data_IF_493516976720
#
_entry.id   IF_493516976720
#
_cell.length_a   1.000
_cell.length_b   1.000
_cell.length_c   1.000
_cell.angle_alpha   90.00
_cell.angle_beta   90.00
_cell.angle_gamma   90.00
#
_symmetry.space_group_name_H-M   'P 1'
#
loop_
_entity.id
_entity.type
_entity.pdbx_description
1 polymer ?
#
# COMPACT_ATOMS: atom_id res chain seq x y z
N UNK A 1 7.93 15.97 55.14
CA UNK A 1 9.11 15.23 54.52
C UNK A 1 8.41 14.46 53.48
N UNK A 2 6.91 13.79 54.14
CA UNK A 2 6.86 12.08 52.84
C UNK A 2 5.69 12.91 52.22
N UNK A 3 5.41 13.98 51.64
CA UNK A 3 4.91 14.32 50.71
C UNK A 3 5.65 15.30 49.54
N UNK A 4 6.88 15.44 49.44
CA UNK A 4 7.88 15.77 48.93
C UNK A 4 8.42 14.71 47.76
N UNK A 5 8.09 14.04 48.71
CA UNK A 5 8.92 12.31 48.16
C UNK A 5 7.73 11.65 47.25
N UNK A 6 6.47 12.08 47.53
CA UNK A 6 5.41 11.23 47.10
C UNK A 6 5.09 11.91 45.99
N UNK A 7 5.27 13.25 45.19
CA UNK A 7 5.19 14.27 44.55
C UNK A 7 6.60 13.83 43.56
N UNK A 8 7.22 13.83 44.00
CA UNK A 8 8.66 13.02 43.12
C UNK A 8 8.43 11.86 42.58
N UNK A 9 7.85 11.06 42.99
CA UNK A 9 7.51 9.51 42.75
C UNK A 9 6.38 10.05 41.67
N UNK A 10 5.45 10.16 41.68
CA UNK A 10 3.95 10.33 40.77
C UNK A 10 4.76 11.57 39.24
N UNK A 11 5.95 12.42 39.48
CA UNK A 11 6.18 12.71 38.63
C UNK A 11 7.20 11.81 37.39
N UNK A 12 8.23 11.21 38.47
CA UNK A 12 8.89 10.05 37.79
C UNK A 12 8.21 9.34 37.17
N UNK A 13 6.68 8.72 37.61
CA UNK A 13 5.87 7.99 36.48
C UNK A 13 5.10 8.49 35.19
N UNK A 14 4.57 9.31 35.46
CA UNK A 14 4.30 10.14 34.50
C UNK A 14 5.32 10.54 33.42
N UNK A 15 6.77 10.54 33.67
CA UNK A 15 7.85 11.10 32.76
C UNK A 15 8.27 9.49 32.00
N UNK A 16 7.73 8.42 32.66
CA UNK A 16 8.13 6.88 32.36
C UNK A 16 7.50 6.53 31.20
N UNK A 17 5.50 7.08 31.29
CA UNK A 17 4.96 6.81 30.37
C UNK A 17 4.85 7.36 28.85
N UNK A 18 5.72 8.57 29.06
CA UNK A 18 6.47 9.41 27.75
C UNK A 18 7.30 8.86 27.10
N UNK A 19 8.38 8.13 27.83
CA UNK A 19 9.01 7.32 26.97
C UNK A 19 8.16 6.10 26.69
N UNK A 20 7.16 5.83 26.29
CA UNK A 20 7.18 5.04 25.12
C UNK A 20 7.98 4.68 24.43
N UNK A 21 8.25 3.76 23.66
CA UNK A 21 9.07 3.76 22.56
C UNK A 21 8.19 3.46 21.12
N UNK A 22 8.09 4.78 21.06
CA UNK A 22 7.47 4.49 19.39
C UNK A 22 8.45 4.29 18.63
N UNK A 23 8.69 2.79 18.61
CA UNK A 23 9.46 1.99 17.14
C UNK A 23 9.22 3.15 15.73
N UNK A 24 10.45 4.53 15.42
CA UNK A 24 10.22 5.07 14.38
C UNK A 24 9.97 3.94 13.27
N UNK A 25 8.63 3.74 12.92
CA UNK A 25 8.09 3.12 11.76
C UNK A 25 8.09 4.58 10.57
N UNK A 26 9.26 4.04 9.34
CA UNK A 26 8.77 5.14 8.57
C UNK A 26 7.29 5.20 8.28
N UNK A 27 6.56 6.53 8.79
CA UNK A 27 5.61 6.81 7.90
C UNK A 27 5.34 7.02 6.58
N UNK A 28 4.46 6.81 5.58
CA UNK A 28 4.12 6.72 3.91
C UNK A 28 4.18 8.86 4.05
N UNK A 29 4.86 8.99 3.15
CA UNK A 29 5.28 10.59 3.04
C UNK A 29 3.54 11.10 3.02
N UNK A 30 2.88 10.36 2.10
CA UNK A 30 1.12 10.28 1.70
C UNK A 30 0.52 10.23 2.92
N UNK A 31 -0.65 11.30 3.23
CA UNK A 31 -1.80 10.63 4.60
C UNK A 31 -2.63 10.30 3.44
N UNK A 32 -3.25 8.98 4.28
CA UNK A 32 -4.39 7.97 3.94
C UNK A 32 -5.45 8.72 4.10
N UNK A 33 -6.44 9.09 2.94
CA UNK A 33 -7.58 9.56 2.95
C UNK A 33 -8.88 8.47 2.27
N UNK A 34 -9.75 8.58 2.98
CA UNK A 34 -11.06 7.55 2.19
C UNK A 34 -11.24 8.31 0.41
N UNK A 35 -11.54 7.09 0.04
CA UNK A 35 -11.72 7.49 -1.05
C UNK A 35 -13.21 7.50 -1.57
N UNK A 36 -14.02 8.41 -1.57
CA UNK A 36 -15.14 8.60 -1.69
C UNK A 36 -15.76 8.41 -2.85
N UNK A 37 -15.07 8.07 -4.10
CA UNK A 37 -15.50 9.10 -5.67
C UNK A 37 -15.96 7.91 -6.27
N UNK A 38 -16.25 7.36 -7.13
CA UNK A 38 -16.45 6.61 -8.72
C UNK A 38 -16.04 6.90 -9.68
N UNK A 39 -14.27 7.27 -9.75
CA UNK A 39 -13.58 7.42 -11.07
C UNK A 39 -12.61 5.77 -11.08
N UNK A 40 -12.90 5.21 -10.02
CA UNK A 40 -12.44 3.49 -9.90
C UNK A 40 -13.39 2.81 -9.23
N UNK A 41 -13.64 1.76 -9.96
CA UNK A 41 -14.16 1.11 -9.07
C UNK A 41 -13.70 -0.30 -8.31
N UNK A 42 -13.61 -0.50 -6.79
CA UNK A 42 -12.73 -0.94 -5.79
C UNK A 42 -13.31 -2.71 -5.39
N UNK A 43 -14.77 -2.36 -6.21
CA UNK A 43 -14.79 -3.90 -5.78
C UNK A 43 -14.44 -5.66 -6.71
N UNK A 44 -12.73 -5.07 -6.56
CA UNK A 44 -12.10 -6.14 -7.08
C UNK A 44 -10.30 -5.78 -7.56
N UNK A 45 -9.51 -6.64 -8.33
CA UNK A 45 -8.28 -5.64 -8.61
C UNK A 45 -8.11 -5.41 -10.19
N UNK A 46 -6.66 -4.47 -10.72
CA UNK A 46 -6.30 -3.69 -11.16
C UNK A 46 -4.93 -4.79 -11.80
N UNK A 47 -4.69 -5.34 -13.04
CA UNK A 47 -3.82 -5.49 -13.17
C UNK A 47 -2.94 -4.84 -14.55
N UNK A 48 -1.64 -5.21 -14.60
CA UNK A 48 -1.10 -4.63 -15.96
C UNK A 48 -1.04 -5.70 -17.32
N UNK A 49 -0.87 -4.78 -18.04
CA UNK A 49 -0.04 -5.75 -19.19
C UNK A 49 1.48 -5.99 -18.55
N UNK A 50 1.95 -7.23 -19.06
CA UNK A 50 3.85 -7.37 -18.96
C UNK A 50 4.36 -6.58 -18.74
N UNK A 51 5.48 -6.23 -18.08
CA UNK A 51 6.51 -5.11 -17.73
C UNK A 51 7.87 -5.18 -18.29
N UNK A 52 8.09 -6.49 -18.56
CA UNK A 52 9.09 -7.29 -18.50
C UNK A 52 9.29 -8.61 -18.62
N UNK A 53 10.30 -9.53 -18.77
CA UNK A 53 10.02 -10.81 -18.47
C UNK A 53 8.64 -11.92 -18.25
N UNK A 54 7.50 -11.18 -18.43
CA UNK A 54 5.70 -11.87 -17.69
C UNK A 54 5.92 -11.48 -16.51
N UNK A 55 7.06 -10.28 -16.11
CA UNK A 55 6.50 -9.97 -14.58
C UNK A 55 5.02 -9.02 -15.14
N UNK A 56 4.42 -8.96 -13.90
CA UNK A 56 2.97 -7.59 -14.14
C UNK A 56 3.02 -7.23 -12.91
N UNK A 57 2.19 -5.88 -12.66
CA UNK A 57 1.72 -5.48 -11.17
C UNK A 57 0.24 -5.81 -11.40
N UNK A 58 0.16 -5.72 -9.98
CA UNK A 58 -1.43 -5.86 -9.59
C UNK A 58 -1.86 -4.88 -8.29
N UNK A 59 -2.69 -3.97 -8.67
CA UNK A 59 -3.02 -3.00 -7.49
C UNK A 59 -4.72 -3.42 -6.99
N UNK A 60 -5.08 -3.21 -5.96
CA UNK A 60 -6.16 -3.24 -4.82
C UNK A 60 -6.25 -2.23 -3.90
N UNK A 61 -6.98 -1.40 -4.12
CA UNK A 61 -7.88 -0.08 -3.95
C UNK A 61 -8.86 -0.76 -2.82
N UNK A 62 -8.94 0.54 -1.41
CA UNK A 62 -9.68 0.30 -0.65
C UNK A 62 -10.32 1.60 -0.19
N UNK A 63 -11.92 1.50 0.30
CA UNK A 63 -12.86 2.92 0.46
C UNK A 63 -12.07 3.27 1.38
N UNK A 64 -11.05 2.89 2.26
CA UNK A 64 -10.51 3.51 3.24
C UNK A 64 -9.16 4.49 3.06
N UNK A 65 -8.40 4.34 1.78
CA UNK A 65 -7.70 5.18 0.89
C UNK A 65 -6.63 4.27 0.91
N UNK A 66 -6.41 2.58 1.41
CA UNK A 66 -5.74 1.72 1.77
C UNK A 66 -5.11 1.56 -0.10
N UNK A 67 -4.23 1.31 -0.51
CA UNK A 67 -3.74 0.59 -1.82
C UNK A 67 -2.93 -0.65 -0.91
N UNK A 68 -2.90 -1.62 -1.98
CA UNK A 68 -1.88 -2.64 -2.49
C UNK A 68 -0.91 -2.88 -3.84
N UNK A 69 -0.04 -2.70 -3.82
CA UNK A 69 0.78 -2.93 -5.06
C UNK A 69 1.63 -4.18 -4.64
N UNK A 70 1.54 -4.83 -6.19
CA UNK A 70 2.27 -6.39 -6.00
C UNK A 70 2.82 -6.34 -7.56
N UNK A 71 4.20 -7.33 -7.35
CA UNK A 71 4.64 -7.47 -8.62
C UNK A 71 5.15 -8.87 -8.61
N UNK A 72 4.94 -9.72 -9.56
CA UNK A 72 5.10 -11.20 -9.52
C UNK A 72 5.22 -11.64 -11.42
N UNK A 73 6.45 -12.52 -11.32
CA UNK A 73 5.69 -12.84 -12.94
C UNK A 73 4.76 -14.15 -12.93
N UNK A 74 4.68 -14.05 -14.35
CA UNK A 74 3.30 -14.98 -14.79
C UNK A 74 2.91 -15.67 -16.04
N UNK A 75 2.56 -16.85 -15.49
CA UNK A 75 2.46 -18.06 -16.56
C UNK A 75 2.07 -17.59 -17.93
N UNK A 76 1.35 -18.70 -18.79
CA UNK A 76 0.73 -18.62 -20.07
C UNK A 76 -0.76 -17.96 -19.50
N UNK A 77 -1.27 -17.58 -18.09
CA UNK A 77 -2.47 -17.16 -18.03
C UNK A 77 -2.19 -16.48 -17.13
N UNK A 78 -2.43 -15.19 -17.09
CA UNK A 78 -2.12 -14.29 -16.58
C UNK A 78 -3.19 -14.50 -15.19
N UNK A 79 -4.01 -14.51 -15.65
CA UNK A 79 -5.44 -14.44 -14.40
C UNK A 79 -5.55 -15.82 -13.38
N UNK A 80 -5.27 -16.95 -13.94
CA UNK A 80 -4.74 -18.02 -13.37
C UNK A 80 -3.74 -17.84 -12.18
N UNK A 81 -2.74 -16.98 -13.28
CA UNK A 81 -1.30 -16.65 -12.24
C UNK A 81 -1.27 -15.79 -11.27
N UNK A 82 -2.69 -14.69 -11.49
CA UNK A 82 -3.05 -13.55 -9.99
C UNK A 82 -3.61 -14.81 -9.00
N UNK A 83 -4.62 -15.61 -8.99
CA UNK A 83 -5.32 -16.15 -8.22
C UNK A 83 -4.65 -17.35 -7.24
N UNK A 84 -3.39 -17.95 -8.33
CA UNK A 84 -2.80 -18.88 -7.40
C UNK A 84 -1.63 -17.95 -6.41
N UNK A 85 -1.04 -16.76 -7.11
CA UNK A 85 0.41 -16.46 -6.26
C UNK A 85 0.25 -15.02 -5.30
N UNK A 86 -1.09 -14.54 -5.26
CA UNK A 86 -2.04 -13.40 -4.84
C UNK A 86 -3.27 -14.08 -3.71
N UNK A 87 -4.06 -14.63 -4.49
CA UNK A 87 -5.36 -14.76 -3.57
C UNK A 87 -5.57 -16.36 -3.11
N UNK A 88 -4.58 -17.29 -3.86
CA UNK A 88 -4.48 -18.43 -3.24
C UNK A 88 -2.89 -19.12 -1.48
N UNK A 89 -2.50 -17.69 -1.72
CA UNK A 89 -1.59 -17.64 -1.34
C UNK A 89 -1.08 -17.60 -0.01
N UNK A 90 -1.23 -18.37 1.07
CA UNK A 90 -1.27 -17.94 2.37
C UNK A 90 -0.27 -17.27 3.02
N UNK A 91 0.96 -18.09 2.81
CA UNK A 91 1.98 -16.81 3.76
C UNK A 91 1.55 -15.27 3.21
N UNK A 92 2.06 -15.13 1.38
CA UNK A 92 1.55 -13.42 1.38
C UNK A 92 0.45 -12.67 1.84
N UNK A 93 -0.92 -13.66 1.96
CA UNK A 93 -1.96 -12.81 2.86
C UNK A 93 -1.61 -12.71 4.46
N UNK A 94 -0.90 -14.11 5.18
CA UNK A 94 -0.34 -13.61 6.24
C UNK A 94 0.74 -12.59 6.61
N UNK A 95 1.71 -12.08 5.56
CA UNK A 95 2.00 -10.76 5.68
C UNK A 95 1.47 -9.44 5.60
N UNK A 96 0.03 -9.25 4.72
CA UNK A 96 -0.48 -8.12 4.73
C UNK A 96 -0.57 -7.64 5.84
N UNK A 97 -0.54 -6.20 6.26
CA UNK A 97 -1.15 -5.76 7.21
C UNK A 97 -0.32 -5.96 8.19
N UNK A 98 1.00 -6.93 8.47
CA UNK A 98 1.82 -7.20 9.66
C UNK A 98 2.90 -6.64 9.09
N UNK A 99 3.53 -6.52 7.93
CA UNK A 99 4.48 -6.44 7.29
C UNK A 99 4.64 -4.95 6.40
N UNK A 100 5.45 -4.23 6.47
CA UNK A 100 5.67 -2.87 5.31
C UNK A 100 5.99 -3.70 3.80
N UNK A 101 5.30 -4.06 3.64
CA UNK A 101 5.36 -4.41 1.57
C UNK A 101 4.41 -4.53 1.23
N UNK A 102 4.35 -4.23 0.21
CA UNK A 102 3.25 -4.47 -0.90
C UNK A 102 1.93 -2.41 -0.26
N UNK A 103 1.66 -2.91 0.77
CA UNK A 103 0.59 -1.99 1.51
C UNK A 103 0.84 -0.26 1.24
N UNK A 104 -0.02 0.25 1.48
CA UNK A 104 -0.34 1.99 1.04
C UNK A 104 -1.08 2.31 1.04
N UNK A 105 -0.84 3.66 0.47
CA UNK A 105 -2.13 4.43 0.46
C UNK A 105 -2.28 5.13 -1.37
N UNK A 106 -3.47 5.39 -1.45
CA UNK A 106 -3.75 6.16 -2.37
C UNK A 106 -4.28 7.05 -2.83
N UNK A 107 -4.48 8.36 -3.59
CA UNK A 107 -5.12 9.46 -3.31
C UNK A 107 -5.80 9.71 -5.02
N UNK A 108 -7.24 10.22 -5.02
CA UNK A 108 -7.40 10.75 -6.32
C UNK A 108 -7.87 11.73 -6.72
N UNK A 109 -7.09 12.76 -7.08
CA UNK A 109 -7.72 14.60 -7.66
C UNK A 109 -8.05 14.49 -9.43
N UNK A 110 -8.89 14.86 -9.67
CA UNK A 110 -9.28 15.20 -11.06
C UNK A 110 -8.51 14.42 -12.14
N UNK A 111 -9.03 13.55 -11.99
CA UNK A 111 -8.71 11.66 -12.87
C UNK A 111 -7.15 11.24 -12.32
N UNK A 112 -6.50 12.46 -11.95
CA UNK A 112 -4.81 11.79 -11.35
C UNK A 112 -4.86 10.35 -10.17
N UNK A 113 -4.17 9.59 -10.48
CA UNK A 113 -3.83 8.71 -9.33
C UNK A 113 -2.93 9.22 -8.90
N UNK A 114 -2.52 8.97 -7.55
CA UNK A 114 -1.11 8.71 -6.74
C UNK A 114 -1.47 8.06 -5.85
N UNK A 115 -0.52 7.00 -6.07
CA UNK A 115 -0.24 6.15 -4.76
C UNK A 115 1.25 6.09 -3.84
N UNK A 116 1.18 5.59 -3.00
CA UNK A 116 2.90 5.47 -2.24
C UNK A 116 2.87 4.09 -1.65
N UNK A 117 3.66 2.64 -1.74
CA UNK A 117 3.98 1.49 -1.25
C UNK A 117 4.78 1.18 -0.82
N UNK A 118 4.67 0.48 0.37
CA UNK A 118 6.06 0.03 0.66
C UNK A 118 7.05 -0.68 -0.23
N UNK A 119 7.75 -1.05 0.36
CA UNK A 119 8.63 -1.71 -0.54
C UNK A 119 9.72 -2.60 -0.09
N UNK A 120 9.64 -4.00 0.24
CA UNK A 120 10.72 -4.86 1.23
C UNK A 120 10.33 -5.06 2.17
N UNK A 121 10.70 -6.46 2.43
CA UNK A 121 10.06 -6.60 4.05
C UNK A 121 11.42 -6.46 4.60
N UNK A 122 11.18 -5.67 6.23
CA UNK A 122 11.74 -5.10 7.36
C UNK A 122 12.64 -4.13 6.83
N UNK A 123 12.77 -3.36 5.09
CA UNK A 123 13.26 -1.84 5.23
C UNK A 123 12.31 -1.13 4.66
N UNK A 124 12.15 0.17 5.01
CA UNK A 124 11.02 1.45 5.06
C UNK A 124 11.32 2.16 3.87
N UNK A 125 11.43 1.43 2.91
CA UNK A 125 11.44 1.88 1.31
C UNK A 125 9.86 2.31 0.84
N UNK A 126 9.91 3.05 0.15
CA UNK A 126 8.45 3.70 -1.04
C UNK A 126 8.72 3.26 -2.18
N UNK A 127 7.34 3.15 -2.85
CA UNK A 127 7.48 3.24 -4.15
C UNK A 127 6.36 4.56 -4.54
N UNK A 128 6.14 5.51 -5.09
CA UNK A 128 5.57 6.39 -6.03
C UNK A 128 4.77 6.06 -7.26
N UNK A 129 4.25 6.44 -7.38
CA UNK A 129 3.24 6.06 -8.46
C UNK A 129 2.64 7.20 -8.82
N UNK A 130 2.43 7.58 -9.88
CA UNK A 130 1.57 8.71 -10.72
C UNK A 130 1.18 8.43 -11.90
N UNK A 131 -0.39 8.43 -11.97
CA UNK A 131 -0.97 7.76 -12.65
C UNK A 131 -2.11 8.87 -13.57
N UNK A 132 -2.76 8.25 -14.38
CA UNK A 132 -4.02 9.03 -15.02
C UNK A 132 -5.29 7.80 -14.98
N UNK A 133 -6.36 8.35 -14.47
CA UNK A 133 -7.24 7.45 -14.91
C UNK A 133 -8.01 7.71 -16.42
N UNK A 134 -8.20 6.53 -17.00
CA UNK A 134 -9.11 7.25 -18.31
C UNK A 134 -10.73 6.63 -18.38
N UNK A 135 -10.67 5.49 -17.18
CA UNK A 135 -12.24 5.25 -16.62
C UNK A 135 -12.28 4.29 -15.98
N UNK A 136 -13.28 4.06 -15.04
CA UNK A 136 -13.34 3.36 -13.91
C UNK A 136 -12.96 2.24 -14.04
N UNK A 137 -12.63 1.35 -14.98
CA UNK A 137 -12.35 0.25 -15.44
C UNK A 137 -10.66 0.54 -15.92
N UNK A 138 -10.44 1.33 -16.33
CA UNK A 138 -9.31 1.65 -16.52
C UNK A 138 -7.98 2.83 -16.18
N UNK A 139 -6.73 2.52 -15.78
CA UNK A 139 -6.34 3.87 -15.68
C UNK A 139 -4.39 3.49 -16.15
N UNK A 140 -3.84 4.31 -15.96
CA UNK A 140 -2.53 4.62 -17.29
C UNK A 140 -1.15 4.68 -15.71
N UNK A 141 0.00 4.04 -15.52
CA UNK A 141 0.96 4.43 -14.61
C UNK A 141 1.86 5.33 -15.53
N UNK A 142 2.05 6.64 -15.61
CA UNK A 142 2.59 7.57 -16.14
C UNK A 142 4.43 7.64 -16.01
N UNK A 143 4.55 7.68 -14.47
CA UNK A 143 5.65 7.91 -13.62
C UNK A 143 5.50 6.71 -12.11
N UNK A 144 6.81 6.03 -12.40
CA UNK A 144 7.46 5.50 -10.76
C UNK A 144 8.66 5.83 -10.43
N UNK A 145 8.68 6.14 -9.37
CA UNK A 145 9.54 6.59 -8.44
C UNK A 145 9.96 5.53 -7.39
N UNK A 146 10.84 4.92 -7.90
CA UNK A 146 12.02 3.34 -7.50
C UNK A 146 12.33 4.03 -5.72
N UNK A 147 13.07 2.81 -5.41
CA UNK A 147 14.00 3.12 -4.12
C UNK A 147 15.53 4.24 -4.34
N UNK A 148 15.78 4.33 -3.56
CA UNK A 148 16.59 5.80 -4.07
C UNK A 148 16.22 7.03 -4.99
N UNK A 149 14.93 7.21 -5.53
CA UNK A 149 14.61 8.05 -6.27
C UNK A 149 14.68 7.96 -8.00
N UNK A 150 15.63 6.58 -7.58
CA UNK A 150 15.36 6.13 -9.55
C UNK A 150 13.75 6.21 -10.20
N UNK A 151 13.63 6.82 -11.42
CA UNK A 151 12.38 7.54 -11.98
C UNK A 151 12.60 6.32 -13.32
N UNK A 152 11.04 6.48 -13.55
CA UNK A 152 11.23 5.80 -14.75
C UNK A 152 9.64 6.21 -14.98
N UNK A 153 9.74 6.60 -16.79
CA UNK A 153 8.35 7.07 -17.11
C UNK A 153 7.75 5.29 -18.18
N UNK A 154 6.72 5.20 -17.64
CA UNK A 154 5.83 4.03 -18.04
C UNK A 154 4.50 4.75 -19.09
N UNK A 155 3.94 3.97 -20.21
CA UNK A 155 2.20 4.23 -19.92
C UNK A 155 1.88 2.48 -19.88
N UNK A 156 2.13 2.22 -18.34
CA UNK A 156 1.39 0.79 -18.35
C UNK A 156 0.15 0.68 -18.06
N UNK A 157 -0.36 -0.01 -19.09
CA UNK A 157 -2.42 -0.06 -18.68
C UNK A 157 -2.51 -1.39 -17.58
N UNK A 158 -3.36 -0.65 -17.21
CA UNK A 158 -4.01 -1.40 -15.62
C UNK A 158 -5.59 -1.66 -16.34
N UNK A 159 -6.01 -3.31 -16.28
CA UNK A 159 -7.30 -3.52 -16.32
C UNK A 159 -8.20 -3.93 -15.36
N UNK A 160 -9.24 -3.49 -15.45
CA UNK A 160 -10.09 -4.19 -13.90
C UNK A 160 -10.64 -5.34 -13.66
N UNK A 161 -10.45 -6.41 -12.67
CA UNK A 161 -11.34 -7.18 -12.91
C UNK A 161 -12.00 -7.15 -11.20
N UNK A 162 -13.33 -7.91 -11.49
CA UNK A 162 -14.09 -8.08 -10.46
C UNK A 162 -13.76 -9.12 -9.54
N UNK A 163 -13.53 -8.74 -8.03
CA UNK A 163 -12.99 -10.15 -7.69
C UNK A 163 -13.61 -9.93 -5.88
N UNK A 164 -13.88 -10.65 -5.53
CA UNK A 164 -14.62 -10.91 -3.99
C UNK A 164 -14.36 -12.28 -3.08
N UNK A 165 -14.11 -12.06 -2.27
CA UNK A 165 -14.06 -11.53 -1.18
C UNK A 165 -12.20 -10.79 -1.45
N UNK A 166 -11.99 -9.47 -1.50
CA UNK A 166 -10.58 -8.84 -0.96
C UNK A 166 -10.02 -9.70 0.11
N UNK A 167 -8.32 -9.48 0.11
CA UNK A 167 -7.66 -9.52 0.97
C UNK A 167 -7.72 -8.51 2.11
N UNK A 168 -7.60 -8.73 3.42
CA UNK A 168 -8.03 -7.22 4.61
C UNK A 168 -7.25 -6.51 4.12
N UNK A 169 -7.51 -5.18 4.38
CA UNK A 169 -6.46 -3.87 4.12
C UNK A 169 -6.11 -3.63 5.67
N UNK A 170 -6.61 -3.96 6.85
CA UNK A 170 -6.08 -3.37 7.85
C UNK A 170 -4.37 -3.66 7.69
N UNK A 171 -4.14 -2.67 8.24
CA UNK A 171 -2.26 -2.81 8.68
C UNK A 171 -2.15 -1.51 9.73
N UNK A 172 -0.69 -2.44 11.07
CA UNK A 172 -0.14 -1.89 11.50
C UNK A 172 0.91 -0.50 11.50
N UNK A 173 1.32 -0.25 10.31
CA UNK A 173 2.14 0.79 9.00
C UNK A 173 1.30 1.47 8.28
N UNK A 174 -0.25 1.25 8.72
CA UNK A 174 -1.25 2.57 7.73
C UNK A 174 -2.07 3.13 9.04
N UNK A 175 -1.42 4.21 9.27
CA UNK A 175 -2.39 5.52 10.69
C UNK A 175 -4.14 5.51 9.79
#
# INVERSE_FOLDING_TARGET
>A
MVAKKAILVVFCILLLVMIGCSKMVADLGMQRRPYLGTDLKIDGYYYSEPIWDKTIAVSIFYQNGVSILTFFSVGKDTLQSIKEKLFHNEEFLSTMGSEPHSIGVFTINNKSLEMENFVGRGFKHTYHIYGEIINDSTFVMKRFIGIEGSESFHNLKFKFKKFSPKPDSTSVYIR
#
